data_IF_612199922604
#
_entry.id   IF_612199922604
#
_cell.length_a   1.000
_cell.length_b   1.000
_cell.length_c   1.000
_cell.angle_alpha   90.00
_cell.angle_beta   90.00
_cell.angle_gamma   90.00
#
_symmetry.space_group_name_H-M   'P 1'
#
loop_
_entity.id
_entity.type
_entity.pdbx_description
1 polymer ?
#
# COMPACT_ATOMS: atom_id res chain seq x y z
N UNK A 1 -0.98 1.73 -16.37
CA UNK A 1 -1.09 2.18 -14.97
C UNK A 1 -0.96 1.10 -14.31
N UNK A 2 -0.72 1.34 -13.03
CA UNK A 2 -0.65 -0.02 -11.91
C UNK A 2 -1.66 0.14 -10.70
N UNK A 3 -2.11 -1.18 -10.36
CA UNK A 3 -3.06 -0.86 -9.31
C UNK A 3 -2.56 -0.94 -8.11
N UNK A 4 -2.89 -0.61 -6.73
CA UNK A 4 -2.87 -0.82 -5.90
C UNK A 4 -2.74 -1.82 -5.22
N UNK A 5 -1.78 -3.21 -5.18
CA UNK A 5 -1.05 -4.32 -5.03
C UNK A 5 -0.64 -5.19 -3.71
N UNK A 6 -2.14 -4.66 -2.83
CA UNK A 6 -1.99 -5.27 -1.43
C UNK A 6 -2.37 -6.47 -1.36
N UNK A 7 -2.06 -7.11 -0.50
CA UNK A 7 -2.42 -8.84 -0.02
C UNK A 7 -1.89 -9.95 -1.31
N UNK A 8 -2.88 -10.38 -1.95
CA UNK A 8 -2.66 -11.02 -2.91
C UNK A 8 -2.44 -10.53 -4.43
N UNK A 9 -2.70 -9.43 -4.46
CA UNK A 9 -3.16 -8.44 -5.81
C UNK A 9 -1.75 -8.53 -6.45
N UNK A 10 -2.00 -8.24 -7.79
CA UNK A 10 -1.03 -8.13 -8.49
C UNK A 10 -0.64 -6.68 -8.92
N UNK A 11 0.46 -6.16 -9.38
CA UNK A 11 0.25 -4.44 -10.04
C UNK A 11 -0.24 -4.19 -10.96
N UNK A 12 0.02 -5.20 -12.04
CA UNK A 12 -0.75 -4.75 -13.75
C UNK A 12 -2.32 -4.80 -13.48
N UNK A 13 -2.85 -3.64 -13.95
CA UNK A 13 -4.20 -3.03 -14.81
C UNK A 13 -4.67 -4.32 -15.19
N UNK A 14 -6.19 -4.43 -15.20
CA UNK A 14 -6.71 -5.47 -16.07
C UNK A 14 -7.98 -4.84 -16.00
N UNK A 15 -8.94 -5.35 -17.14
CA UNK A 15 -10.28 -4.76 -17.32
C UNK A 15 -11.20 -4.71 -16.56
N UNK A 16 -11.72 -3.64 -16.24
CA UNK A 16 -12.86 -4.02 -15.11
C UNK A 16 -14.44 -4.25 -15.91
N UNK A 17 -14.64 -5.38 -16.59
CA UNK A 17 -15.79 -4.86 -17.49
C UNK A 17 -17.00 -4.51 -16.82
N UNK A 18 -17.42 -5.28 -15.67
CA UNK A 18 -18.54 -4.46 -14.71
C UNK A 18 -18.52 -3.27 -14.61
N UNK A 19 -17.12 -2.16 -14.79
CA UNK A 19 -17.61 -0.48 -14.93
C UNK A 19 -18.54 -0.40 -15.87
N UNK A 20 -18.87 -0.86 -16.93
CA UNK A 20 -19.85 -1.00 -17.80
C UNK A 20 -21.37 -0.89 -17.77
N UNK A 21 -21.48 -1.72 -16.52
CA UNK A 21 -22.73 -1.41 -16.06
C UNK A 21 -23.04 -0.71 -15.01
N UNK A 22 -21.96 -0.78 -14.36
CA UNK A 22 -22.08 0.45 -13.25
C UNK A 22 -22.21 1.81 -13.60
N UNK A 23 -21.49 2.61 -14.61
CA UNK A 23 -21.32 3.59 -15.53
C UNK A 23 -22.91 3.89 -16.00
N UNK A 24 -23.74 3.01 -16.85
CA UNK A 24 -24.88 3.06 -16.81
C UNK A 24 -25.79 2.97 -15.54
N UNK A 25 -25.61 2.15 -14.69
CA UNK A 25 -26.29 2.08 -13.22
C UNK A 25 -26.39 2.79 -12.62
N UNK A 26 -25.57 3.71 -12.66
CA UNK A 26 -25.23 5.06 -11.77
C UNK A 26 -25.51 6.52 -12.85
N UNK A 27 -25.65 6.17 -14.43
CA UNK A 27 -25.43 7.46 -15.00
C UNK A 27 -24.51 8.35 -14.37
N UNK A 28 -22.92 7.32 -14.57
CA UNK A 28 -21.86 7.97 -14.12
C UNK A 28 -20.41 7.27 -15.36
N UNK A 29 -20.59 7.99 -16.32
CA UNK A 29 -19.99 7.34 -17.46
C UNK A 29 -18.10 8.18 -16.88
N UNK A 30 -17.53 8.77 -16.14
CA UNK A 30 -16.42 9.10 -15.38
C UNK A 30 -15.85 7.53 -15.00
N UNK A 31 -16.52 6.23 -14.55
CA UNK A 31 -16.16 5.46 -14.04
C UNK A 31 -15.65 4.49 -15.26
N UNK A 32 -15.77 4.84 -16.43
CA UNK A 32 -15.37 4.57 -17.58
C UNK A 32 -13.90 4.95 -17.88
N UNK A 33 -13.74 6.17 -17.21
CA UNK A 33 -12.06 6.77 -17.55
C UNK A 33 -11.02 5.86 -18.08
N UNK A 34 -10.46 5.54 -17.46
CA UNK A 34 -9.86 4.68 -17.21
C UNK A 34 -9.83 3.04 -18.19
N UNK A 35 -10.90 2.45 -17.78
CA UNK A 35 -11.19 1.74 -19.22
C UNK A 35 -11.06 2.10 -20.46
N UNK A 36 -11.89 3.31 -20.65
CA UNK A 36 -11.49 3.54 -22.09
C UNK A 36 -9.90 4.09 -22.67
N UNK A 37 -9.18 4.28 -21.20
CA UNK A 37 -8.05 4.67 -21.66
C UNK A 37 -7.32 3.29 -22.31
N UNK A 38 -7.28 2.62 -21.12
CA UNK A 38 -6.98 1.17 -21.67
C UNK A 38 -6.90 0.29 -22.57
N UNK A 39 -8.55 0.70 -23.17
CA UNK A 39 -8.88 -0.02 -24.40
C UNK A 39 -8.15 0.73 -25.75
N UNK A 40 -7.87 2.40 -25.66
CA UNK A 40 -7.41 2.76 -26.89
C UNK A 40 -6.14 3.06 -27.08
N UNK A 41 -5.22 2.26 -25.49
CA UNK A 41 -4.04 1.55 -25.86
C UNK A 41 -3.26 0.57 -26.12
N UNK A 42 -4.93 -0.11 -26.73
CA UNK A 42 -4.70 -1.70 -26.96
C UNK A 42 -4.44 -2.72 -25.56
N UNK A 43 -4.66 -2.61 -24.60
CA UNK A 43 -4.37 -3.02 -22.98
C UNK A 43 -5.40 -3.91 -22.68
N UNK A 44 -6.64 -4.23 -23.85
CA UNK A 44 -7.88 -5.46 -23.34
C UNK A 44 -7.02 -6.36 -24.10
N UNK A 45 -6.26 -6.60 -24.73
CA UNK A 45 -5.50 -7.90 -25.36
C UNK A 45 -5.95 -9.26 -24.91
N UNK A 46 -5.98 -9.02 -23.56
CA UNK A 46 -5.94 -10.23 -22.54
C UNK A 46 -7.33 -10.71 -22.09
N UNK A 47 -8.31 -9.64 -23.23
CA UNK A 47 -9.82 -10.10 -22.31
C UNK A 47 -10.31 -10.97 -23.36
N UNK A 48 -9.96 -11.26 -24.64
CA UNK A 48 -10.88 -12.28 -25.39
C UNK A 48 -11.33 -13.49 -24.91
N UNK A 49 -10.76 -14.05 -23.94
CA UNK A 49 -11.34 -15.17 -23.06
C UNK A 49 -12.32 -14.93 -21.79
N UNK A 50 -12.59 -13.51 -21.59
CA UNK A 50 -13.18 -13.71 -20.83
C UNK A 50 -14.56 -13.13 -20.94
N UNK A 51 -15.44 -14.00 -20.27
CA UNK A 51 -16.70 -14.16 -20.10
C UNK A 51 -17.54 -13.43 -20.35
N UNK A 52 -17.38 -12.39 -19.32
CA UNK A 52 -17.93 -10.77 -19.41
C UNK A 52 -17.69 -9.68 -20.19
N UNK A 53 -16.89 -10.12 -21.47
CA UNK A 53 -16.66 -9.52 -22.89
C UNK A 53 -17.65 -8.83 -23.26
N UNK A 54 -18.30 -9.89 -23.93
CA UNK A 54 -20.40 -9.08 -23.99
C UNK A 54 -20.98 -8.07 -23.29
N UNK A 55 -20.45 -7.76 -22.14
CA UNK A 55 -21.31 -6.50 -21.39
C UNK A 55 -20.55 -5.47 -21.74
N UNK A 56 -19.33 -4.95 -22.42
CA UNK A 56 -18.92 -3.55 -23.23
C UNK A 56 -20.07 -3.41 -24.01
N UNK A 57 -20.32 -4.36 -25.26
CA UNK A 57 -21.50 -4.60 -26.20
C UNK A 57 -22.88 -3.80 -25.83
N UNK A 58 -23.15 -4.85 -24.23
CA UNK A 58 -24.49 -4.97 -24.32
C UNK A 58 -25.13 -3.05 -23.02
N UNK A 59 -23.60 -2.47 -23.33
CA UNK A 59 -23.71 -1.56 -21.81
C UNK A 59 -23.13 -0.23 -22.70
N UNK A 60 -22.07 -0.16 -23.69
CA UNK A 60 -21.42 0.74 -23.96
C UNK A 60 -22.52 2.02 -25.08
N UNK A 61 -23.40 1.20 -25.65
CA UNK A 61 -24.18 1.62 -26.84
C UNK A 61 -25.32 2.65 -25.85
N UNK A 62 -25.46 3.12 -24.72
CA UNK A 62 -25.81 3.99 -23.80
C UNK A 62 -25.06 4.66 -23.28
N UNK A 63 -23.78 4.92 -23.92
CA UNK A 63 -22.72 5.78 -23.35
C UNK A 63 -22.45 6.47 -24.17
N UNK A 64 -22.05 7.89 -24.18
CA UNK A 64 -21.05 8.63 -24.85
C UNK A 64 -19.53 8.52 -24.95
N UNK A 65 -19.23 7.26 -25.01
CA UNK A 65 -17.67 6.65 -24.92
C UNK A 65 -16.65 7.89 -25.24
N UNK A 66 -16.96 8.77 -26.56
CA UNK A 66 -16.40 9.65 -26.51
C UNK A 66 -16.12 11.25 -25.94
N UNK A 67 -17.01 11.26 -24.96
CA UNK A 67 -16.95 12.59 -24.21
C UNK A 67 -17.00 11.92 -22.83
N UNK A 68 -16.27 10.93 -22.55
CA UNK A 68 -16.12 10.54 -21.31
C UNK A 68 -14.74 11.49 -20.73
N UNK A 69 -15.27 12.05 -19.60
CA UNK A 69 -14.17 12.92 -18.63
C UNK A 69 -13.82 12.34 -17.68
N UNK A 70 -12.96 12.73 -17.12
CA UNK A 70 -12.00 12.31 -15.93
C UNK A 70 -12.57 12.52 -14.63
N UNK A 71 -12.53 11.92 -13.54
CA UNK A 71 -13.77 11.84 -12.64
C UNK A 71 -13.51 12.90 -11.95
N UNK A 72 -14.38 13.95 -11.06
CA UNK A 72 -14.05 15.13 -10.31
C UNK A 72 -13.45 14.91 -9.22
N UNK A 73 -13.81 14.00 -8.30
CA UNK A 73 -13.29 13.21 -6.96
C UNK A 73 -11.99 12.87 -7.25
N UNK A 74 -11.25 13.73 -6.17
CA UNK A 74 -9.56 13.22 -6.26
C UNK A 74 -9.23 12.14 -5.28
N UNK A 75 -10.54 11.66 -4.37
CA UNK A 75 -10.45 11.17 -2.90
C UNK A 75 -11.24 9.89 -3.54
N UNK A 76 -11.50 8.65 -3.86
CA UNK A 76 -12.26 7.49 -3.07
C UNK A 76 -11.72 6.37 -2.06
N UNK A 77 -13.21 6.06 -1.35
CA UNK A 77 -13.07 5.20 -0.38
C UNK A 77 -13.97 3.94 -0.21
N UNK A 78 -13.26 2.95 -0.61
CA UNK A 78 -14.39 1.26 -0.09
C UNK A 78 -14.29 1.48 1.64
N UNK A 79 -15.41 1.14 1.47
CA UNK A 79 -15.65 0.33 2.95
C UNK A 79 -16.24 -1.44 2.81
N UNK A 80 -15.77 -1.86 3.69
CA UNK A 80 -15.56 -3.30 3.50
C UNK A 80 -14.81 -4.01 4.61
N UNK A 81 -14.11 -5.29 4.61
CA UNK A 81 -13.73 -6.15 5.60
C UNK A 81 -11.74 -5.44 5.39
N UNK A 82 -12.00 -5.39 4.14
CA UNK A 82 -10.19 -4.41 3.89
C UNK A 82 -10.82 -3.19 3.82
N UNK A 83 -10.85 -2.14 4.16
CA UNK A 83 -11.05 -0.65 3.71
C UNK A 83 -9.91 0.03 3.25
N UNK A 84 -10.30 0.64 1.90
CA UNK A 84 -9.11 0.90 1.34
C UNK A 84 -9.02 2.40 0.75
N UNK A 85 -8.37 3.82 0.66
CA UNK A 85 -8.56 4.82 -0.04
C UNK A 85 -7.52 5.03 -1.23
N UNK A 86 -7.93 5.52 -1.88
CA UNK A 86 -7.44 5.74 -2.97
C UNK A 86 -7.35 7.13 -3.34
N UNK A 87 -6.31 8.02 -4.21
CA UNK A 87 -5.86 9.28 -4.30
C UNK A 87 -5.44 9.67 -5.66
N UNK A 88 -6.34 10.26 -6.57
CA UNK A 88 -5.52 10.58 -7.33
C UNK A 88 -5.63 12.43 -7.25
N UNK A 89 -4.56 13.10 -7.62
CA UNK A 89 -4.33 14.24 -7.83
C UNK A 89 -4.92 14.98 -9.22
N UNK A 90 -4.83 14.27 -10.39
CA UNK A 90 -5.29 15.39 -11.56
C UNK A 90 -6.15 13.89 -12.74
N UNK A 91 -6.12 12.61 -12.20
CA UNK A 91 -6.13 11.61 -12.88
C UNK A 91 -5.77 11.68 -14.02
N UNK A 92 -4.80 12.55 -14.60
CA UNK A 92 -3.94 12.37 -16.06
C UNK A 92 -3.38 11.06 -16.19
N UNK A 93 -3.08 10.34 -15.57
CA UNK A 93 -2.13 9.11 -15.37
C UNK A 93 -0.61 9.51 -15.97
N UNK A 94 -0.64 10.77 -15.98
CA UNK A 94 1.29 11.27 -16.66
C UNK A 94 1.56 11.30 -14.99
N UNK A 95 3.41 12.27 -15.37
CA UNK A 95 4.10 12.62 -14.25
C UNK A 95 3.24 13.50 -13.64
N UNK A 96 2.37 14.33 -14.04
CA UNK A 96 1.75 15.18 -12.88
C UNK A 96 0.86 14.63 -11.60
N UNK A 97 0.12 13.56 -12.37
CA UNK A 97 -0.59 12.66 -11.44
C UNK A 97 0.03 12.12 -10.27
N UNK A 98 -0.44 12.41 -8.45
CA UNK A 98 -0.11 11.35 -7.67
C UNK A 98 -1.28 10.44 -7.38
N UNK A 99 -0.67 9.43 -7.41
CA UNK A 99 -0.90 8.13 -7.09
C UNK A 99 -1.10 7.90 -5.77
N UNK A 100 -1.87 7.98 -4.75
CA UNK A 100 -1.68 6.90 -3.54
C UNK A 100 -2.96 6.05 -3.00
N UNK A 101 -2.25 4.80 -2.68
CA UNK A 101 -3.11 3.87 -2.14
C UNK A 101 -2.79 3.24 -0.61
N UNK A 102 -3.97 2.98 -0.26
CA UNK A 102 -4.04 2.99 1.60
C UNK A 102 -5.19 1.91 2.00
N UNK A 103 -4.65 0.90 2.81
CA UNK A 103 -5.34 0.27 3.25
C UNK A 103 -5.56 -0.35 4.59
N UNK A 104 -6.54 -0.84 5.13
CA UNK A 104 -6.66 -1.07 6.16
C UNK A 104 -6.93 -2.74 6.30
N UNK A 105 -7.90 -3.12 7.25
CA UNK A 105 -8.27 -4.74 7.48
C UNK A 105 -7.36 -5.20 8.65
N UNK A 106 -7.16 -6.72 8.66
CA UNK A 106 -6.91 -7.60 9.06
C UNK A 106 -6.67 -8.95 7.98
N UNK A 107 -4.84 -9.32 8.84
CA UNK A 107 -4.60 -10.52 7.76
C UNK A 107 -4.90 -11.53 7.73
N UNK A 108 -6.24 -12.07 8.92
CA UNK A 108 -7.21 -13.02 8.79
C UNK A 108 -8.15 -13.25 7.72
N UNK A 109 -8.06 -12.32 7.08
CA UNK A 109 -8.89 -12.79 5.32
C UNK A 109 -8.46 -13.44 4.16
N UNK A 110 -9.19 -13.88 3.55
CA UNK A 110 -8.85 -14.57 2.45
C UNK A 110 -7.84 -13.77 1.52
N UNK A 111 -7.00 -14.61 0.97
CA UNK A 111 -5.90 -13.83 0.45
C UNK A 111 -5.20 -12.48 1.38
N UNK A 112 -5.12 -12.98 2.60
CA UNK A 112 -4.95 -11.69 3.34
C UNK A 112 -3.15 -11.71 3.24
N UNK A 113 -2.78 -10.43 3.50
CA UNK A 113 -1.40 -10.71 4.11
C UNK A 113 -1.61 -9.76 5.67
N UNK A 114 -0.31 -9.64 6.37
CA UNK A 114 -0.04 -8.63 7.36
C UNK A 114 0.23 -7.44 7.30
N UNK A 115 -0.20 -7.08 6.03
CA UNK A 115 -0.04 -5.95 5.65
C UNK A 115 -0.73 -4.20 5.62
N UNK A 116 -1.69 -4.38 7.02
CA UNK A 116 -2.36 -3.58 7.61
C UNK A 116 -1.72 -2.04 7.54
N UNK A 117 -2.25 -0.66 7.43
CA UNK A 117 -1.81 0.44 7.13
C UNK A 117 -0.35 0.61 6.16
N UNK A 118 -0.49 -0.26 5.11
CA UNK A 118 0.31 -0.60 3.90
C UNK A 118 0.13 0.53 2.73
N UNK A 119 0.95 1.34 2.06
CA UNK A 119 1.17 1.89 0.83
C UNK A 119 1.31 2.09 0.22
N UNK A 120 0.89 2.12 -1.50
CA UNK A 120 1.58 3.05 -2.47
C UNK A 120 1.53 4.14 -2.84
N UNK A 121 2.60 4.75 -3.35
CA UNK A 121 2.58 6.10 -3.64
C UNK A 121 3.81 6.17 -5.40
N UNK A 122 2.96 6.55 -6.19
CA UNK A 122 3.22 6.76 -7.48
C UNK A 122 3.57 8.59 -7.60
N UNK A 123 4.90 9.38 -8.22
CA UNK A 123 4.79 10.44 -8.17
C UNK A 123 5.74 10.76 -9.28
N UNK A 124 5.69 11.92 -10.14
CA UNK A 124 6.16 11.67 -11.35
C UNK A 124 6.83 10.47 -12.33
N UNK A 125 5.90 9.97 -12.50
CA UNK A 125 6.08 8.62 -13.57
C UNK A 125 6.94 7.61 -12.64
N UNK A 126 7.21 7.34 -11.35
CA UNK A 126 7.95 6.34 -10.43
C UNK A 126 6.99 6.21 -9.19
N UNK A 127 6.92 4.99 -8.96
CA UNK A 127 6.58 4.10 -7.91
C UNK A 127 7.32 3.97 -7.00
N UNK A 128 7.48 5.25 -6.18
CA UNK A 128 8.46 5.29 -4.92
C UNK A 128 8.26 4.25 -3.48
N UNK A 129 6.77 4.14 -3.21
CA UNK A 129 6.21 3.35 -2.17
C UNK A 129 5.28 1.71 -3.58
N UNK A 130 6.04 0.74 -3.01
CA UNK A 130 5.62 -0.46 -3.97
C UNK A 130 4.60 -1.44 -2.46
N UNK A 131 4.11 -2.26 -2.87
CA UNK A 131 4.57 -3.95 -2.67
C UNK A 131 4.99 -5.05 -3.25
N UNK A 132 5.04 -5.90 -2.87
CA UNK A 132 6.06 -7.04 -3.02
C UNK A 132 4.97 -8.00 -3.87
N UNK A 133 3.75 -7.77 -3.26
CA UNK A 133 2.39 -8.68 -4.32
C UNK A 133 2.46 -10.15 -3.71
N UNK A 134 1.81 -10.63 -4.41
CA UNK A 134 1.53 -12.14 -4.74
C UNK A 134 2.50 -13.34 -4.61
N UNK A 135 2.49 -14.10 -3.99
CA UNK A 135 3.40 -14.86 -4.19
C UNK A 135 2.35 -16.43 -4.70
N UNK A 136 2.96 -17.36 -5.99
CA UNK A 136 2.26 -18.38 -6.20
C UNK A 136 1.90 -19.36 -5.07
N UNK A 137 0.96 -19.69 -5.08
CA UNK A 137 0.68 -20.88 -3.54
C UNK A 137 1.15 -21.79 -4.13
N UNK A 138 1.03 -22.36 -5.41
CA UNK A 138 1.56 -23.41 -5.61
C UNK A 138 3.27 -23.90 -5.37
N UNK A 139 4.05 -22.59 -5.52
CA UNK A 139 5.20 -22.50 -4.76
C UNK A 139 5.55 -22.73 -3.01
N UNK A 140 4.64 -22.41 -2.55
CA UNK A 140 4.00 -22.54 -1.25
C UNK A 140 3.64 -24.02 -0.41
N UNK A 141 2.90 -24.36 -0.98
CA UNK A 141 1.93 -25.08 -0.39
C UNK A 141 2.99 -26.60 -0.09
N UNK A 142 3.63 -27.02 -0.72
CA UNK A 142 4.61 -28.60 -0.48
C UNK A 142 5.35 -27.69 0.16
N UNK A 143 6.15 -27.01 0.36
CA UNK A 143 7.61 -27.13 1.20
C UNK A 143 6.71 -26.53 2.83
N UNK A 144 5.81 -25.99 2.57
CA UNK A 144 5.25 -25.49 3.72
C UNK A 144 4.91 -27.35 4.37
N UNK A 145 4.28 -27.61 3.98
CA UNK A 145 3.61 -29.10 4.38
C UNK A 145 5.09 -30.00 4.81
N UNK A 146 6.41 -29.90 4.20
CA UNK A 146 7.14 -30.90 4.13
C UNK A 146 7.74 -30.42 5.37
N UNK A 147 7.41 -29.29 5.98
CA UNK A 147 7.94 -28.59 7.24
C UNK A 147 7.12 -28.97 8.71
N UNK A 148 5.73 -29.64 8.10
CA UNK A 148 4.90 -29.44 9.02
C UNK A 148 3.56 -28.07 9.32
N UNK A 149 3.99 -27.50 8.49
CA UNK A 149 2.92 -26.33 8.48
C UNK A 149 1.94 -26.51 7.70
N UNK A 150 1.50 -25.13 7.59
CA UNK A 150 0.30 -25.10 6.03
C UNK A 150 -0.28 -23.91 5.92
N UNK A 151 0.07 -23.56 4.12
CA UNK A 151 -0.14 -22.28 4.11
C UNK A 151 -1.81 -21.69 4.45
N UNK A 152 -2.42 -22.57 4.66
CA UNK A 152 -3.91 -22.53 4.97
C UNK A 152 -4.24 -22.11 6.45
N UNK A 153 -3.02 -22.24 7.09
CA UNK A 153 -3.63 -22.25 8.65
C UNK A 153 -3.45 -20.84 8.63
N UNK A 154 -4.49 -19.74 9.48
CA UNK A 154 -4.64 -18.55 9.11
C UNK A 154 -4.54 -18.40 10.95
N UNK A 155 -4.10 -19.31 11.92
CA UNK A 155 -3.57 -18.78 12.74
C UNK A 155 -2.43 -18.08 13.53
N UNK A 156 -2.60 -17.05 14.49
CA UNK A 156 -1.37 -16.55 14.75
C UNK A 156 0.16 -17.02 14.94
N UNK A 157 0.14 -18.49 15.15
CA UNK A 157 1.51 -19.30 14.93
C UNK A 157 2.08 -19.77 13.58
N UNK A 158 0.98 -19.26 12.75
CA UNK A 158 1.06 -20.14 11.30
C UNK A 158 2.48 -20.26 10.72
N UNK A 159 3.14 -20.79 10.40
CA UNK A 159 4.21 -20.53 9.01
C UNK A 159 3.89 -20.12 7.75
N UNK A 160 2.82 -19.77 7.37
CA UNK A 160 2.29 -18.17 6.48
C UNK A 160 2.80 -17.47 6.78
N UNK A 161 3.09 -17.01 7.75
CA UNK A 161 3.59 -15.12 8.24
C UNK A 161 5.13 -15.35 8.49
N UNK A 162 5.59 -16.86 7.99
CA UNK A 162 7.22 -16.90 7.77
C UNK A 162 7.57 -16.46 6.81
N UNK A 163 6.08 -16.66 5.50
CA UNK A 163 6.77 -16.22 3.92
C UNK A 163 7.13 -14.87 3.92
N UNK A 164 8.37 -14.69 3.34
CA UNK A 164 8.71 -13.45 3.12
C UNK A 164 7.90 -12.36 2.89
N UNK A 165 6.66 -12.46 1.66
CA UNK A 165 5.90 -11.59 1.24
C UNK A 165 4.74 -11.09 2.22
N UNK A 166 3.89 -11.97 2.70
CA UNK A 166 2.94 -12.46 3.58
C UNK A 166 3.57 -11.44 5.31
N UNK A 167 4.28 -11.27 5.52
CA UNK A 167 5.04 -10.91 6.72
C UNK A 167 4.84 -9.43 6.99
N UNK A 168 4.51 -8.44 7.87
CA UNK A 168 4.31 -7.40 8.03
C UNK A 168 5.98 -6.46 8.01
N UNK A 169 6.83 -7.18 8.23
CA UNK A 169 8.06 -6.71 7.97
C UNK A 169 8.68 -6.47 7.23
N UNK A 170 8.23 -6.81 6.05
CA UNK A 170 8.66 -6.57 4.46
C UNK A 170 7.22 -5.88 3.61
N UNK A 171 6.54 -4.68 4.64
CA UNK A 171 5.67 -4.32 3.45
C UNK A 171 5.88 -3.04 3.89
N UNK A 172 5.31 -1.69 3.21
CA UNK A 172 5.20 -0.33 3.27
C UNK A 172 4.43 -0.03 4.64
N UNK A 173 4.69 -0.34 5.86
CA UNK A 173 4.26 -0.15 7.60
C UNK A 173 4.21 -0.37 8.47
N UNK A 174 4.30 -0.32 9.46
CA UNK A 174 4.84 -0.01 10.93
C UNK A 174 5.00 -1.71 11.75
N UNK A 175 6.38 -1.69 11.61
CA UNK A 175 6.11 -2.56 13.23
C UNK A 175 6.96 -2.29 14.29
N UNK A 176 6.56 -2.91 15.24
CA UNK A 176 6.94 -2.98 16.91
C UNK A 176 7.33 -4.04 17.48
N UNK A 177 8.82 -4.00 18.17
CA UNK A 177 9.05 -4.55 18.73
C UNK A 177 9.76 -5.92 17.48
N UNK A 178 9.90 -6.06 16.01
CA UNK A 178 10.04 -6.74 15.34
C UNK A 178 8.89 -7.73 15.25
N UNK A 179 7.74 -7.68 15.79
CA UNK A 179 6.71 -8.41 16.08
C UNK A 179 5.90 -8.47 14.86
N UNK A 180 5.51 -9.83 14.12
CA UNK A 180 4.51 -9.64 13.44
C UNK A 180 3.06 -9.09 14.06
N UNK A 181 2.31 -8.91 12.88
CA UNK A 181 0.94 -7.85 13.12
C UNK A 181 0.04 -9.19 13.73
N UNK A 182 -0.62 -8.74 14.43
CA UNK A 182 -1.83 -10.01 15.20
C UNK A 182 -3.04 -9.84 14.00
N UNK A 183 -2.89 -11.45 13.66
CA UNK A 183 -4.17 -12.20 12.60
C UNK A 183 -5.00 -11.59 12.65
N UNK A 184 -5.87 -11.19 13.70
CA UNK A 184 -7.31 -10.81 14.44
C UNK A 184 -7.50 -9.54 14.78
N UNK A 185 -6.25 -8.57 14.93
CA UNK A 185 -6.37 -7.30 14.69
C UNK A 185 -6.78 -6.55 13.28
N UNK A 186 -7.41 -5.71 13.72
CA UNK A 186 -7.97 -4.60 12.62
C UNK A 186 -7.82 -3.49 12.62
N UNK A 187 -7.28 -3.24 11.50
CA UNK A 187 -7.30 -1.59 11.15
C UNK A 187 -7.68 -1.09 10.47
N UNK A 188 -8.80 0.01 11.27
CA UNK A 188 -9.61 0.68 10.85
C UNK A 188 -9.65 2.09 10.40
N UNK A 189 -10.20 2.06 9.39
CA UNK A 189 -10.50 3.23 8.44
C UNK A 189 -11.66 4.41 9.45
N UNK A 190 -10.66 5.96 9.69
CA UNK A 190 -10.88 6.45 10.71
C UNK A 190 -11.94 8.14 10.31
N UNK A 191 -10.92 8.29 9.15
CA UNK A 191 -11.17 9.47 8.94
C UNK A 191 -10.82 9.40 7.58
N UNK A 192 -11.31 10.11 6.11
CA UNK A 192 -11.00 10.26 4.51
C UNK A 192 -10.61 12.19 5.23
N UNK A 193 -9.30 12.21 4.10
CA UNK A 193 -9.29 13.23 4.02
C UNK A 193 -9.39 13.72 2.50
N UNK A 194 -9.90 15.08 2.30
CA UNK A 194 -10.21 15.52 0.87
C UNK A 194 -10.68 16.52 0.88
N UNK A 195 -9.50 17.78 0.98
CA UNK A 195 -9.23 18.58 1.50
C UNK A 195 -8.75 19.62 0.06
N UNK A 196 -8.89 20.78 -0.15
CA UNK A 196 -8.39 21.35 -1.22
C UNK A 196 -6.60 20.86 -1.09
N UNK A 197 -6.33 21.28 -0.45
CA UNK A 197 -4.81 20.87 -0.05
C UNK A 197 -4.19 19.88 0.68
N UNK A 198 -5.22 19.06 1.05
CA UNK A 198 -4.74 17.83 1.37
C UNK A 198 -5.90 16.54 1.24
N UNK A 199 -4.79 15.47 0.72
CA UNK A 199 -6.14 14.43 0.13
C UNK A 199 -5.46 13.14 0.80
N UNK A 200 -5.94 12.14 1.48
CA UNK A 200 -5.39 10.64 2.01
C UNK A 200 -6.71 10.24 3.23
N UNK A 201 -5.91 9.44 4.01
CA UNK A 201 -7.09 8.78 5.39
C UNK A 201 -6.11 8.82 6.04
N UNK A 202 -6.98 8.45 7.62
CA UNK A 202 -5.97 8.35 8.70
C UNK A 202 -6.91 6.78 9.57
N UNK A 203 -6.14 5.78 9.27
CA UNK A 203 -6.23 4.50 10.01
C UNK A 203 -6.23 4.46 11.12
N UNK A 204 -6.52 3.55 12.41
CA UNK A 204 -6.43 3.28 13.61
C UNK A 204 -5.87 2.15 12.97
N UNK A 205 -4.60 1.50 13.86
CA UNK A 205 -3.90 0.08 13.93
C UNK A 205 -3.84 -0.27 15.30
N UNK A 206 -4.33 0.14 15.77
CA UNK A 206 -3.89 -0.03 17.60
C UNK A 206 -4.33 -1.41 17.42
N UNK A 207 -5.07 -2.34 17.20
CA UNK A 207 -5.80 -3.79 17.46
C UNK A 207 -4.96 -4.40 16.75
N UNK A 208 -3.71 -4.17 15.27
CA UNK A 208 -3.14 -5.02 15.12
C UNK A 208 -1.71 -4.87 15.57
N UNK A 209 -1.28 -4.45 16.74
CA UNK A 209 -0.17 -4.51 17.31
C UNK A 209 -0.40 -3.89 19.06
N UNK A 210 -1.56 -4.49 19.39
CA UNK A 210 -2.20 -3.85 20.75
C UNK A 210 -1.28 -4.93 21.54
N UNK A 211 -0.54 -5.63 21.29
CA UNK A 211 0.21 -6.85 22.00
C UNK A 211 1.28 -5.96 22.33
N UNK A 212 2.03 -5.07 21.30
CA UNK A 212 3.00 -4.25 21.44
C UNK A 212 3.29 -3.06 21.73
N UNK A 213 2.05 -2.38 21.52
CA UNK A 213 1.79 -0.91 22.15
C UNK A 213 0.56 -0.38 22.49
N UNK A 214 0.69 0.02 23.21
CA UNK A 214 -1.20 0.86 23.64
C UNK A 214 -1.59 1.52 22.64
N UNK A 215 -1.33 2.13 21.70
CA UNK A 215 -2.51 2.78 20.56
C UNK A 215 -1.06 2.96 19.74
N UNK A 216 -1.55 2.52 17.76
CA UNK A 216 -0.97 3.00 17.17
C UNK A 216 -1.79 3.62 16.21
N UNK A 217 -1.55 5.06 15.21
CA UNK A 217 -2.52 6.10 14.41
C UNK A 217 -1.78 6.37 13.56
N UNK A 218 -2.28 6.16 12.50
CA UNK A 218 -1.23 6.52 11.24
C UNK A 218 -2.61 7.08 10.22
N UNK A 219 -1.84 8.25 9.94
CA UNK A 219 -2.41 8.94 8.35
C UNK A 219 -1.22 9.45 7.21
N UNK A 220 -2.11 8.71 5.84
CA UNK A 220 -1.11 9.05 4.98
C UNK A 220 -1.62 9.91 4.43
N UNK A 221 -1.36 10.93 3.27
CA UNK A 221 -2.00 12.07 3.07
C UNK A 221 -0.87 12.65 2.31
N UNK A 222 -1.42 12.84 0.96
CA UNK A 222 -0.75 14.14 -0.32
C UNK A 222 -0.96 15.07 0.04
N UNK A 223 0.01 16.27 0.04
CA UNK A 223 -0.18 17.51 0.81
C UNK A 223 0.52 18.29 -0.57
N UNK A 224 -0.79 19.22 -1.13
CA UNK A 224 -0.56 20.42 -2.21
C UNK A 224 -0.30 20.01 -3.24
N UNK A 225 -0.42 19.12 -3.51
CA UNK A 225 -0.75 17.81 -5.25
C UNK A 225 1.07 17.91 -5.35
N UNK A 226 1.72 17.63 -4.35
CA UNK A 226 3.34 17.60 -4.41
C UNK A 226 4.00 16.62 -3.51
N UNK A 227 3.80 16.72 -2.01
CA UNK A 227 4.65 15.47 -0.84
C UNK A 227 3.57 14.64 -0.73
N UNK A 228 4.37 13.77 -0.64
CA UNK A 228 3.76 12.43 0.36
C UNK A 228 3.93 12.61 1.98
N UNK A 229 2.98 12.35 2.88
CA UNK A 229 2.93 12.90 4.25
C UNK A 229 2.86 11.43 5.01
N UNK A 230 3.76 10.84 5.67
CA UNK A 230 2.88 9.63 6.71
C UNK A 230 3.04 10.44 8.68
N UNK A 231 2.10 10.55 9.13
CA UNK A 231 1.88 10.58 10.35
C UNK A 231 1.76 9.14 11.27
N UNK A 232 2.34 9.12 12.05
CA UNK A 232 2.73 7.99 12.46
C UNK A 232 2.71 8.04 14.46
N UNK A 233 1.30 8.23 14.85
CA UNK A 233 1.36 8.73 16.61
C UNK A 233 1.42 7.31 17.32
N UNK A 234 2.63 6.94 18.22
CA UNK A 234 2.49 5.59 18.98
C UNK A 234 2.85 5.99 20.19
N UNK A 235 2.24 5.21 20.92
CA UNK A 235 1.58 5.16 22.57
C UNK A 235 2.40 3.69 22.86
N UNK A 236 3.28 3.85 23.73
CA UNK A 236 4.13 2.62 24.29
C UNK A 236 3.39 1.95 25.46
N UNK A 237 3.37 0.65 25.43
CA UNK A 237 2.68 0.14 26.54
C UNK A 237 3.29 0.81 28.04
N UNK A 238 2.52 0.37 29.15
CA UNK A 238 3.39 0.88 30.48
C UNK A 238 4.10 -0.23 30.97
N UNK A 239 4.35 -1.51 30.60
CA UNK A 239 5.23 -2.12 31.07
C UNK A 239 6.27 -2.66 30.12
N UNK A 240 6.24 -2.06 28.68
CA UNK A 240 7.53 -2.39 27.52
C UNK A 240 7.60 -1.05 26.67
N UNK A 241 9.12 -0.80 26.44
CA UNK A 241 9.13 0.08 25.17
C UNK A 241 8.64 -0.13 24.13
N UNK A 242 8.67 0.66 22.81
CA UNK A 242 8.32 0.15 21.51
C UNK A 242 9.36 0.60 20.93
N UNK A 243 9.78 -0.21 19.99
CA UNK A 243 10.84 -0.37 19.11
C UNK A 243 9.83 -0.23 17.92
N UNK A 244 9.83 1.56 17.08
CA UNK A 244 9.22 1.08 15.95
C UNK A 244 10.02 1.20 14.89
N UNK A 245 9.53 0.79 14.34
CA UNK A 245 10.14 0.37 12.63
C UNK A 245 9.07 0.58 11.84
N UNK A 246 9.64 2.08 11.04
CA UNK A 246 8.87 2.52 9.92
C UNK A 246 9.69 1.97 8.37
N UNK A 247 8.76 1.33 7.68
CA UNK A 247 9.30 0.67 6.68
C UNK A 247 8.70 1.05 5.72
N UNK A 248 9.23 1.28 4.32
CA UNK A 248 8.67 1.64 2.70
C UNK A 248 9.50 0.52 2.23
N UNK A 249 9.05 -0.20 1.00
CA UNK A 249 9.58 -1.36 -0.09
C UNK A 249 9.51 -0.08 -1.30
N UNK A 250 10.86 -0.48 -1.41
CA UNK A 250 10.97 0.55 -3.36
C UNK A 250 11.38 -0.03 -4.40
N UNK A 251 11.94 0.12 -5.13
CA UNK A 251 12.72 -0.11 -6.33
C UNK A 251 14.05 1.04 -6.96
N UNK A 252 13.61 2.34 -5.98
CA UNK A 252 14.90 3.09 -5.91
C UNK A 252 15.79 2.71 -5.73
N UNK A 253 16.61 3.57 -5.90
CA UNK A 253 18.06 2.86 -5.31
C UNK A 253 18.55 3.84 -4.00
N UNK A 254 18.78 3.20 -2.84
CA UNK A 254 18.66 4.10 -1.54
C UNK A 254 19.89 4.85 -1.15
N UNK A 255 20.48 5.95 -0.56
CA UNK A 255 21.27 6.26 -0.37
C UNK A 255 21.03 6.96 1.35
N UNK A 256 21.91 6.33 2.23
CA UNK A 256 21.33 7.03 3.62
C UNK A 256 22.41 7.68 3.68
N UNK A 257 21.85 8.59 4.18
CA UNK A 257 22.36 10.23 4.86
C UNK A 257 22.52 10.35 6.43
N UNK A 258 22.93 10.93 7.09
CA UNK A 258 22.55 11.46 8.45
C UNK A 258 20.89 12.03 8.85
N UNK A 259 19.96 12.35 8.13
CA UNK A 259 19.13 13.20 8.41
C UNK A 259 17.96 12.56 7.44
N UNK A 260 18.36 11.62 6.21
CA UNK A 260 17.59 11.39 5.56
C UNK A 260 17.38 10.60 4.84
N UNK A 261 17.11 9.59 3.62
CA UNK A 261 17.25 8.74 2.56
C UNK A 261 16.90 9.41 1.45
N UNK A 262 18.29 9.29 0.54
CA UNK A 262 17.89 9.89 -1.08
C UNK A 262 17.53 8.41 -2.08
N UNK A 263 16.43 8.75 -2.76
CA UNK A 263 16.01 7.51 -3.46
C UNK A 263 16.40 8.13 -4.89
N UNK A 264 17.15 7.20 -5.35
CA UNK A 264 17.09 7.32 -7.00
C UNK A 264 16.36 6.36 -7.97
N UNK A 265 15.84 6.80 -8.87
CA UNK A 265 15.10 6.06 -9.76
C UNK A 265 15.56 6.56 -11.63
N UNK A 266 16.41 6.36 -12.03
CA UNK A 266 16.65 7.05 -13.33
C UNK A 266 17.56 8.41 -13.26
N UNK A 267 16.85 9.08 -13.50
CA UNK A 267 17.42 10.69 -13.60
C UNK A 267 16.49 11.22 -12.36
N UNK A 268 15.34 10.58 -11.86
CA UNK A 268 14.76 11.14 -10.91
C UNK A 268 14.97 10.89 -9.20
N UNK A 269 15.13 11.79 -8.62
CA UNK A 269 15.41 11.84 -7.10
C UNK A 269 14.17 11.81 -6.10
N UNK A 270 14.05 11.52 -5.13
CA UNK A 270 12.81 11.67 -3.98
C UNK A 270 13.90 11.59 -2.81
N UNK A 271 13.44 12.53 -1.77
CA UNK A 271 13.90 12.52 -0.45
C UNK A 271 13.12 12.13 0.95
N UNK A 272 13.30 11.24 1.49
CA UNK A 272 12.41 10.59 2.60
C UNK A 272 13.13 11.19 3.74
N UNK A 273 12.29 12.06 4.67
CA UNK A 273 12.66 12.94 6.03
C UNK A 273 11.77 12.57 7.05
N UNK A 274 12.58 12.03 8.09
CA UNK A 274 11.35 12.13 8.80
C UNK A 274 11.46 12.92 10.22
N UNK A 275 11.19 13.64 10.79
CA UNK A 275 10.87 14.63 11.89
C UNK A 275 9.75 13.43 12.79
N UNK A 276 10.56 13.19 14.21
CA UNK A 276 9.64 12.78 15.37
C UNK A 276 10.13 13.93 17.02
N UNK A 277 9.21 13.38 17.96
CA UNK A 277 9.69 13.65 19.48
C UNK A 277 10.66 12.46 19.78
N UNK A 278 10.81 11.53 19.21
CA UNK A 278 12.25 10.97 19.45
C UNK A 278 12.85 10.53 18.34
N UNK A 279 14.20 10.85 18.06
CA UNK A 279 15.15 10.99 16.54
C UNK A 279 14.94 9.66 15.98
N UNK A 280 14.45 9.79 14.86
CA UNK A 280 14.76 8.62 14.11
C UNK A 280 16.12 8.08 13.40
N UNK A 281 16.60 7.07 13.41
CA UNK A 281 17.41 6.40 12.98
C UNK A 281 17.28 5.66 11.41
N UNK A 282 17.74 6.23 10.56
CA UNK A 282 17.48 6.31 9.18
C UNK A 282 18.12 4.72 8.91
N UNK A 283 17.44 3.86 8.24
CA UNK A 283 18.31 2.46 7.75
C UNK A 283 17.62 1.52 6.56
N UNK A 284 18.72 0.87 6.28
CA UNK A 284 17.60 -0.07 4.70
C UNK A 284 17.61 -1.85 4.89
N UNK A 285 16.86 -2.17 4.55
CA UNK A 285 16.63 -3.51 5.25
C UNK A 285 16.71 -4.47 3.73
N UNK A 286 17.42 -5.44 4.21
CA UNK A 286 17.37 -6.70 2.84
C UNK A 286 15.76 -7.02 2.66
N UNK A 287 15.27 -6.98 1.28
CA UNK A 287 14.53 -7.92 0.43
C UNK A 287 14.88 -9.11 -0.09
N UNK A 288 16.10 -9.79 0.21
CA UNK A 288 16.56 -10.81 0.09
C UNK A 288 15.90 -12.13 1.29
N UNK A 289 15.00 -12.75 0.72
CA UNK A 289 14.58 -13.79 1.50
C UNK A 289 15.76 -15.03 2.07
N UNK A 290 14.56 -15.18 3.08
CA UNK A 290 15.49 -16.03 4.04
C UNK A 290 15.18 -17.53 3.64
N UNK A 291 14.59 -18.22 3.13
CA UNK A 291 13.62 -19.59 3.28
C UNK A 291 13.51 -20.18 1.47
N UNK A 292 14.23 -20.79 1.25
CA UNK A 292 14.19 -21.37 -0.32
C UNK A 292 12.95 -21.28 -1.05
N UNK A 293 12.03 -21.26 -0.67
CA UNK A 293 10.17 -21.34 -1.18
C UNK A 293 10.37 -20.29 -1.21
N UNK A 294 10.67 -19.03 -0.47
CA UNK A 294 10.38 -17.35 -0.71
C UNK A 294 10.74 -17.08 -2.37
N UNK A 295 10.06 -16.88 -2.70
CA UNK A 295 10.37 -15.33 -4.20
C UNK A 295 11.34 -14.50 -4.12
N UNK A 296 12.26 -14.63 -4.78
CA UNK A 296 13.02 -13.92 -5.16
C UNK A 296 12.64 -12.43 -5.64
N UNK A 297 13.07 -10.91 -5.07
CA UNK A 297 12.78 -9.52 -4.82
C UNK A 297 13.73 -8.83 -5.50
N UNK A 298 14.45 -9.02 -6.68
CA UNK A 298 15.53 -8.68 -7.22
C UNK A 298 14.93 -7.21 -7.69
N UNK A 299 15.95 -6.21 -7.07
CA UNK A 299 16.25 -4.55 -8.02
C UNK A 299 15.17 -4.08 -6.97
N UNK A 300 14.63 -4.42 -5.58
CA UNK A 300 13.91 -4.02 -4.48
C UNK A 300 14.91 -3.88 -3.37
N UNK A 301 13.96 -2.41 -2.45
CA UNK A 301 14.85 -2.34 -1.30
C UNK A 301 13.88 -2.52 -0.22
N UNK A 302 14.33 -2.32 1.11
CA UNK A 302 13.64 -2.17 2.26
C UNK A 302 14.14 -0.77 2.91
N UNK A 303 13.28 0.42 2.90
CA UNK A 303 14.26 1.86 3.48
C UNK A 303 12.75 2.67 4.39
N UNK A 304 13.81 3.18 5.54
CA UNK A 304 12.86 3.97 6.57
C UNK A 304 13.64 4.11 7.86
N UNK A 305 13.56 4.19 9.02
CA UNK A 305 13.56 4.30 10.13
C UNK A 305 13.64 3.29 11.17
N UNK A 306 14.34 3.40 12.32
CA UNK A 306 14.08 3.07 13.67
C UNK A 306 13.94 3.80 15.22
N UNK A 307 13.16 3.93 15.63
CA UNK A 307 12.85 4.87 16.68
C UNK A 307 12.64 3.89 18.02
N UNK A 308 12.95 4.58 19.37
CA UNK A 308 12.58 3.53 20.53
C UNK A 308 11.42 4.52 21.41
N UNK A 309 10.47 4.26 21.76
CA UNK A 309 9.48 5.15 22.67
C UNK A 309 9.54 4.60 24.18
N UNK A 310 9.80 5.24 24.59
CA UNK A 310 10.22 4.64 26.26
C UNK A 310 8.73 3.93 26.38
N UNK A 311 8.34 3.14 27.68
CA UNK A 311 7.43 2.94 27.89
C UNK A 311 6.37 4.05 28.91
N UNK A 312 5.32 3.46 28.30
CA UNK A 312 4.41 4.95 28.75
C UNK A 312 4.21 5.85 27.84
N UNK A 313 5.18 6.08 27.22
CA UNK A 313 5.27 7.66 26.72
C UNK A 313 4.80 7.23 25.16
N UNK A 314 4.12 8.70 24.29
CA UNK A 314 3.82 8.87 22.94
C UNK A 314 4.70 9.34 22.14
N UNK A 315 4.85 8.75 21.17
CA UNK A 315 5.86 9.69 20.17
C UNK A 315 5.22 9.22 18.87
N UNK A 316 5.30 10.98 18.14
CA UNK A 316 4.73 10.99 16.82
C UNK A 316 5.90 11.14 15.75
N UNK A 317 5.65 10.45 14.77
CA UNK A 317 6.43 10.61 13.60
C UNK A 317 6.27 11.35 12.72
N UNK A 318 6.85 12.05 11.90
CA UNK A 318 6.19 12.95 10.58
C UNK A 318 7.15 12.29 9.13
N UNK A 319 6.72 11.56 8.66
CA UNK A 319 7.99 11.27 7.57
C UNK A 319 7.15 11.82 6.28
N UNK A 320 8.23 12.26 5.41
CA UNK A 320 7.51 13.20 4.11
C UNK A 320 8.36 12.67 2.80
N UNK A 321 7.82 12.54 1.78
CA UNK A 321 8.66 12.25 0.56
C UNK A 321 8.16 13.20 0.17
N UNK A 322 9.35 13.61 -0.66
CA UNK A 322 8.88 14.79 -1.83
C UNK A 322 10.34 15.30 -2.82
N UNK A 323 10.39 15.60 -3.93
CA UNK A 323 11.19 15.55 -4.78
C UNK A 323 12.10 16.84 -4.70
N UNK A 324 11.46 18.03 -3.45
CA UNK A 324 12.99 19.18 -3.60
C UNK A 324 13.47 18.79 -2.39
N UNK A 325 15.20 19.14 -2.68
CA UNK A 325 16.02 19.08 -1.45
C UNK A 325 15.95 20.13 -0.76
N UNK A 326 15.31 19.97 0.62
CA UNK A 326 15.61 21.36 1.84
C UNK A 326 16.68 20.90 2.74
#
# INVERSE_FOLDING_TARGET
>A
SKFFNYSDCASSSTAALPSWWFAQKYNNPSLLYNELKMLKNGEYTNCSENRLLPMIMAFANKIDVDNVKAPSEKVWSGKGETPVVIVHTDWSYSDTDKYLGIKGGKAGTSHGHMDAGSFVYDAYGVRWSMDLGLQSYTTLETPLANLGGSLWDMSQKSMRWDVFRLNNLNHSTISINDAKHLVDGEATLTTVINSENEQGATFNLTKVVSDQAASAIRTVKIVDDKDLVVIDEIKARTDKQAKVRWCMVTQAVPTVENDRIVLTSGSKVMYLTAIGTVKPAYKTWSTTPTHSYDQANPGTYMVGFEATVTANQTATFTTTLTSKNK
#
